data_IF_947739829698
#
_entry.id   IF_947739829698
#
_cell.length_a   1.000
_cell.length_b   1.000
_cell.length_c   1.000
_cell.angle_alpha   90.00
_cell.angle_beta   90.00
_cell.angle_gamma   90.00
#
_symmetry.space_group_name_H-M   'P 1'
#
loop_
_entity.id
_entity.type
_entity.pdbx_description
1 polymer ?
#
# COMPACT_ATOMS: atom_id res chain seq x y z
N UNK A 1 -10.52 27.70 -12.32
CA UNK A 1 -9.26 26.86 -11.98
C UNK A 1 -8.06 26.60 -12.79
N UNK A 2 -7.19 26.50 -12.68
CA UNK A 2 -5.36 26.56 -13.79
C UNK A 2 -5.41 25.26 -13.68
N UNK A 3 -4.97 24.55 -14.75
CA UNK A 3 -4.66 23.33 -15.53
C UNK A 3 -3.76 22.85 -14.41
N UNK A 4 -2.52 23.50 -14.19
CA UNK A 4 -1.72 22.70 -12.90
C UNK A 4 -2.36 22.51 -11.76
N UNK A 5 -3.37 23.24 -11.29
CA UNK A 5 -3.90 23.01 -10.11
C UNK A 5 -4.88 21.89 -9.91
N UNK A 6 -6.10 22.06 -11.21
CA UNK A 6 -6.63 20.69 -11.41
C UNK A 6 -5.55 19.59 -11.63
N UNK A 7 -4.46 19.42 -12.07
CA UNK A 7 -3.51 18.23 -12.46
C UNK A 7 -3.08 17.62 -11.07
N UNK A 8 -2.63 18.80 -10.43
CA UNK A 8 -2.50 18.70 -8.93
C UNK A 8 -3.54 18.06 -7.78
N UNK A 9 -4.63 18.75 -7.84
CA UNK A 9 -5.93 18.10 -7.20
C UNK A 9 -5.82 16.67 -7.65
N UNK A 10 -5.71 16.04 -9.01
CA UNK A 10 -6.00 14.71 -9.46
C UNK A 10 -4.90 14.21 -8.76
N UNK A 11 -3.77 14.16 -8.74
CA UNK A 11 -2.52 13.37 -8.67
C UNK A 11 -2.91 13.29 -7.61
N UNK A 12 -3.16 14.38 -6.29
CA UNK A 12 -3.48 13.86 -4.83
C UNK A 12 -4.64 12.97 -4.57
N UNK A 13 -5.48 13.10 -5.50
CA UNK A 13 -6.96 12.30 -5.07
C UNK A 13 -6.32 10.91 -5.48
N UNK A 14 -5.79 10.40 -6.41
CA UNK A 14 -4.89 9.27 -6.87
C UNK A 14 -4.02 8.30 -6.20
N UNK A 15 -3.40 9.52 -5.63
CA UNK A 15 -2.33 8.67 -4.51
C UNK A 15 -3.17 8.45 -3.76
N UNK A 16 -4.20 9.46 -2.67
CA UNK A 16 -5.02 8.98 -1.65
C UNK A 16 -5.74 7.77 -1.80
N UNK A 17 -6.53 7.05 -3.37
CA UNK A 17 -7.01 6.22 -3.73
C UNK A 17 -5.65 4.72 -3.49
N UNK A 18 -4.76 4.94 -4.39
CA UNK A 18 -3.76 4.53 -3.97
C UNK A 18 -3.28 3.85 -2.52
N UNK A 19 -2.80 4.47 -1.80
CA UNK A 19 -2.67 4.41 -0.60
C UNK A 19 -3.51 3.27 0.23
N UNK A 20 -4.84 3.77 -0.16
CA UNK A 20 -5.92 3.05 0.61
C UNK A 20 -6.20 2.41 0.07
N UNK A 21 -6.38 1.55 -1.08
CA UNK A 21 -6.62 0.69 -1.57
C UNK A 21 -5.32 -0.37 -1.20
N UNK A 22 -3.82 0.05 -1.27
CA UNK A 22 -2.87 -0.78 -0.79
C UNK A 22 -3.03 -1.33 0.06
N UNK A 23 -3.60 -0.13 1.71
CA UNK A 23 -3.67 -1.08 3.31
C UNK A 23 -4.47 -1.75 3.05
N UNK A 24 -5.72 -1.10 2.13
CA UNK A 24 -7.29 -2.30 2.16
C UNK A 24 -5.91 -3.45 1.88
N UNK A 25 -5.71 -4.24 1.04
CA UNK A 25 -5.04 -5.18 0.20
C UNK A 25 -4.27 -6.00 1.03
N UNK A 26 -3.70 -4.95 1.87
CA UNK A 26 -2.34 -5.64 2.74
C UNK A 26 -3.03 -6.33 4.11
N UNK A 27 -3.93 -5.57 4.23
CA UNK A 27 -4.92 -6.13 6.10
C UNK A 27 -5.94 -7.31 5.90
N UNK A 28 -6.35 -7.27 4.25
CA UNK A 28 -6.87 -8.41 3.54
C UNK A 28 -5.58 -9.89 3.51
N UNK A 29 -4.67 -9.30 3.14
CA UNK A 29 -3.50 -10.48 3.19
C UNK A 29 -3.04 -10.79 4.57
N UNK A 30 -3.32 -9.79 4.90
CA UNK A 30 -2.73 -10.42 6.81
C UNK A 30 -3.13 -11.28 7.50
N UNK A 31 -4.48 -10.74 7.39
CA UNK A 31 -5.79 -11.34 8.03
C UNK A 31 -5.87 -13.39 6.93
N UNK A 32 -5.92 -13.54 6.04
CA UNK A 32 -5.38 -14.62 5.12
C UNK A 32 -4.17 -15.65 5.38
N UNK A 33 -3.07 -14.71 5.85
CA UNK A 33 -2.15 -15.38 6.44
C UNK A 33 -2.08 -16.15 7.69
N UNK A 34 -2.84 -15.00 8.43
CA UNK A 34 -3.03 -15.16 9.80
C UNK A 34 -4.40 -16.85 9.72
N UNK A 35 -5.15 -16.59 9.09
CA UNK A 35 -6.11 -17.33 9.15
C UNK A 35 -5.71 -18.92 8.89
N UNK A 36 -4.71 -19.06 8.00
CA UNK A 36 -4.55 -20.31 7.33
C UNK A 36 -3.25 -21.21 7.53
N UNK A 37 -2.51 -20.21 8.47
CA UNK A 37 -1.16 -20.53 8.30
C UNK A 37 -0.79 -21.09 10.23
N UNK A 38 -0.15 -21.70 10.50
CA UNK A 38 0.01 -21.82 12.34
C UNK A 38 1.15 -20.43 12.50
N UNK A 39 1.22 -20.74 13.63
CA UNK A 39 2.28 -19.36 14.36
C UNK A 39 3.50 -19.98 14.08
N UNK A 40 4.18 -19.00 13.74
CA UNK A 40 5.89 -19.56 13.74
C UNK A 40 6.56 -17.93 13.38
N UNK A 41 7.89 -18.66 13.04
CA UNK A 41 8.96 -17.81 12.84
C UNK A 41 8.41 -17.24 11.41
N UNK A 42 7.96 -18.03 10.42
CA UNK A 42 8.10 -17.93 8.77
C UNK A 42 6.87 -17.07 8.71
N UNK A 43 5.92 -17.58 9.40
CA UNK A 43 4.78 -16.19 9.38
C UNK A 43 4.84 -15.14 9.69
N UNK A 44 5.73 -14.62 10.98
CA UNK A 44 6.56 -13.67 11.13
C UNK A 44 7.02 -13.02 10.26
N UNK A 45 8.10 -13.29 9.59
CA UNK A 45 9.04 -12.97 8.72
C UNK A 45 7.97 -12.92 7.56
N UNK A 46 6.41 -13.52 7.09
CA UNK A 46 6.03 -12.88 6.12
C UNK A 46 5.22 -11.58 6.23
N UNK A 47 5.07 -11.91 7.75
CA UNK A 47 4.15 -10.32 7.85
C UNK A 47 4.91 -8.98 8.24
N UNK A 48 5.91 -9.31 8.37
CA UNK A 48 7.37 -8.08 8.32
C UNK A 48 7.78 -7.66 6.85
N UNK A 49 7.43 -8.87 5.71
CA UNK A 49 7.68 -8.53 4.29
C UNK A 49 6.75 -7.44 3.66
N UNK A 50 5.29 -7.90 4.28
CA UNK A 50 3.95 -7.80 4.09
C UNK A 50 4.34 -6.48 4.07
N UNK A 51 4.55 -5.87 5.38
CA UNK A 51 4.74 -4.51 6.05
C UNK A 51 5.35 -3.83 5.67
N UNK A 52 6.95 -4.30 5.18
CA UNK A 52 7.86 -3.33 4.21
C UNK A 52 7.82 -3.04 2.71
N UNK A 53 7.01 -4.09 2.07
CA UNK A 53 5.98 -4.21 1.04
C UNK A 53 5.26 -2.95 0.61
N UNK A 54 4.41 -2.82 1.90
CA UNK A 54 3.68 -1.38 1.97
C UNK A 54 3.98 -0.18 1.63
N UNK A 55 5.34 -0.21 2.80
CA UNK A 55 6.26 0.93 2.85
C UNK A 55 7.07 1.31 1.72
N UNK A 56 7.28 0.55 1.14
CA UNK A 56 8.28 0.55 -0.30
C UNK A 56 7.37 1.19 -1.30
N UNK A 57 6.55 0.34 -1.07
CA UNK A 57 5.20 0.68 -2.69
C UNK A 57 4.64 2.16 -2.30
N UNK A 58 4.35 2.77 -0.72
CA UNK A 58 4.00 4.04 -0.74
C UNK A 58 4.88 4.95 -1.04
N UNK A 59 6.78 4.73 -0.40
CA UNK A 59 7.38 5.59 -1.01
C UNK A 59 7.84 5.08 -2.51
N UNK A 60 7.66 4.48 -3.08
CA UNK A 60 7.63 4.58 -4.63
C UNK A 60 6.67 5.40 -5.44
N UNK A 61 5.32 5.38 -4.75
CA UNK A 61 4.30 6.58 -5.61
C UNK A 61 4.56 7.82 -4.96
N UNK A 62 5.32 7.92 -3.85
CA UNK A 62 5.59 9.11 -3.35
C UNK A 62 7.09 9.76 -4.52
N UNK A 63 7.83 8.83 -4.75
CA UNK A 63 9.25 9.26 -5.84
C UNK A 63 8.82 9.59 -6.74
N UNK A 64 8.29 8.39 -7.68
CA UNK A 64 8.10 8.23 -9.01
C UNK A 64 6.88 8.51 -9.32
N UNK A 65 5.73 8.58 -8.70
CA UNK A 65 4.37 8.70 -8.76
C UNK A 65 3.42 7.36 -9.36
N UNK A 66 2.25 7.63 -9.61
CA UNK A 66 1.36 6.38 -9.56
C UNK A 66 0.69 6.06 -11.42
N UNK A 67 1.11 4.69 -12.49
CA UNK A 67 0.86 4.93 -13.38
C UNK A 67 -0.72 5.03 -13.54
#
# INVERSE_FOLDING_TARGET
>A
MDIEQEARVYGLAKKTQFSEALREHASIMELYLRDNLHRSDELYNALRSLQAAVLWAEEASDMHGIK
#
